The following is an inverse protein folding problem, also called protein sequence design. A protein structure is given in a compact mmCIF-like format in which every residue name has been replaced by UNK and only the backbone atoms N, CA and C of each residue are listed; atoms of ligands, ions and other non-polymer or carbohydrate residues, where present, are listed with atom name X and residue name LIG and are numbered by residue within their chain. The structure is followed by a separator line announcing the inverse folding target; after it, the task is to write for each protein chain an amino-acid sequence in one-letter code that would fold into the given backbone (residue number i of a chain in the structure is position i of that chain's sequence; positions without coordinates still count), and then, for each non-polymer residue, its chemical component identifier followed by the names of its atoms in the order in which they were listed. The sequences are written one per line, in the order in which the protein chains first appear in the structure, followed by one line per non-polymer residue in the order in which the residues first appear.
data_IF_610819668407
#
_entry.id   IF_610819668407
#
_cell.length_a   1.000
_cell.length_b   1.000
_cell.length_c   1.000
_cell.angle_alpha   90.00
_cell.angle_beta   90.00
_cell.angle_gamma   90.00
#
_symmetry.space_group_name_H-M   'P 1'
#
loop_
_entity.id
_entity.type
_entity.pdbx_description
1 polymer ?
#
# COMPACT_ATOMS: atom_id res chain seq x y z
N UNK A 1 3.23 13.20 -46.65
CA UNK A 1 4.21 12.10 -46.31
C UNK A 1 5.04 11.89 -45.80
N UNK A 2 5.07 13.10 -44.58
CA UNK A 2 6.29 13.17 -43.31
C UNK A 2 5.25 12.05 -42.24
N UNK A 3 3.90 11.85 -42.18
CA UNK A 3 3.69 11.07 -41.20
C UNK A 3 4.49 9.40 -41.07
N UNK A 4 4.22 8.80 -42.51
CA UNK A 4 4.77 7.60 -42.42
C UNK A 4 6.26 7.49 -42.07
N UNK A 5 6.53 8.61 -42.42
CA UNK A 5 8.33 8.38 -42.23
C UNK A 5 8.92 8.33 -40.19
N UNK A 6 7.79 9.35 -39.59
CA UNK A 6 8.32 9.38 -38.47
C UNK A 6 7.85 8.12 -37.10
N UNK A 7 6.66 7.34 -37.92
CA UNK A 7 6.15 5.86 -37.78
C UNK A 7 6.66 5.27 -37.75
N UNK A 8 7.49 4.48 -38.48
CA UNK A 8 8.67 3.89 -38.52
C UNK A 8 9.84 4.00 -37.92
N UNK A 9 10.39 5.22 -38.09
CA UNK A 9 11.72 5.63 -36.81
C UNK A 9 10.93 4.73 -35.25
N UNK A 10 9.82 5.33 -35.30
CA UNK A 10 9.25 5.32 -33.71
C UNK A 10 9.80 3.80 -33.53
N UNK A 11 9.13 2.74 -34.81
CA UNK A 11 8.74 1.84 -34.46
C UNK A 11 10.30 1.12 -34.30
N UNK A 12 11.08 1.41 -35.10
CA UNK A 12 12.32 1.06 -35.02
C UNK A 12 13.51 1.10 -33.59
N UNK A 13 13.27 2.40 -33.56
CA UNK A 13 13.70 2.84 -32.39
C UNK A 13 13.02 2.11 -30.93
N UNK A 14 11.77 2.08 -30.66
CA UNK A 14 11.44 0.89 -29.73
C UNK A 14 11.35 -0.47 -30.17
N UNK A 15 11.72 -1.24 -31.24
CA UNK A 15 12.25 -2.55 -31.44
C UNK A 15 13.76 -2.82 -30.72
N UNK A 16 14.47 -1.62 -31.17
CA UNK A 16 15.95 -1.47 -30.95
C UNK A 16 16.16 -1.40 -29.21
N UNK A 17 15.41 -0.46 -29.13
CA UNK A 17 15.47 -0.64 -27.14
C UNK A 17 14.82 -1.93 -26.55
N UNK A 18 13.67 -2.00 -27.08
CA UNK A 18 13.17 -3.74 -26.70
C UNK A 18 14.13 -4.28 -26.70
N UNK A 19 14.76 -4.83 -27.67
CA UNK A 19 15.97 -6.31 -27.76
C UNK A 19 17.13 -5.89 -27.31
N UNK A 20 17.40 -4.61 -27.17
CA UNK A 20 18.58 -4.29 -25.65
C UNK A 20 17.98 -4.24 -24.24
N UNK A 21 16.87 -4.10 -24.06
CA UNK A 21 16.16 -4.39 -22.57
C UNK A 21 15.97 -5.92 -22.47
N UNK A 22 15.49 -6.82 -23.67
CA UNK A 22 15.30 -7.81 -23.35
C UNK A 22 17.25 -8.74 -22.75
N UNK A 23 17.75 -8.06 -23.74
CA UNK A 23 18.89 -9.41 -24.18
C UNK A 23 19.82 -8.37 -22.51
N UNK A 24 19.21 -7.56 -21.57
CA UNK A 24 19.57 -6.97 -20.35
C UNK A 24 19.05 -8.08 -19.51
N UNK A 25 17.74 -8.53 -19.60
CA UNK A 25 16.68 -9.54 -18.62
C UNK A 25 17.14 -10.44 -18.98
N UNK A 26 17.98 -11.09 -19.75
CA UNK A 26 18.34 -12.74 -19.91
C UNK A 26 19.95 -12.90 -20.29
N UNK A 27 20.64 -12.52 -19.69
CA UNK A 27 22.28 -13.06 -19.94
C UNK A 27 22.03 -14.25 -19.37
N UNK A 28 22.47 -15.10 -20.06
CA UNK A 28 22.54 -16.49 -19.84
C UNK A 28 23.99 -16.90 -19.43
N UNK A 29 24.78 -16.13 -19.08
CA UNK A 29 26.39 -16.46 -18.74
C UNK A 29 26.53 -15.52 -17.25
N UNK A 30 25.36 -15.14 -16.58
CA UNK A 30 25.48 -14.59 -15.00
C UNK A 30 25.83 -16.10 -14.26
N UNK A 31 26.74 -16.53 -13.71
CA UNK A 31 26.89 -17.83 -12.91
C UNK A 31 26.48 -16.96 -11.79
N UNK A 32 25.36 -16.71 -10.72
CA UNK A 32 25.15 -17.29 -9.82
C UNK A 32 25.24 -17.93 -9.08
N UNK A 33 26.00 -17.76 -8.05
CA UNK A 33 26.18 -18.90 -7.06
C UNK A 33 25.31 -17.92 -5.72
N UNK A 34 23.66 -17.84 -6.43
CA UNK A 34 22.57 -17.50 -5.58
C UNK A 34 22.12 -19.24 -4.85
N UNK A 35 21.66 -19.50 -3.94
CA UNK A 35 20.46 -20.40 -3.80
C UNK A 35 19.24 -20.51 -4.66
N UNK A 36 18.44 -21.40 -4.48
CA UNK A 36 17.10 -21.42 -5.11
C UNK A 36 16.67 -19.98 -4.94
N UNK A 37 16.67 -19.30 -5.76
CA UNK A 37 16.15 -17.85 -6.25
C UNK A 37 14.67 -18.28 -6.91
N UNK A 38 13.71 -16.97 -6.43
CA UNK A 38 12.55 -17.22 -7.42
C UNK A 38 12.40 -16.77 -8.91
N UNK A 39 12.33 -17.89 -9.63
CA UNK A 39 12.43 -17.23 -11.07
C UNK A 39 10.86 -16.73 -11.49
N UNK A 40 11.38 -15.29 -12.27
CA UNK A 40 10.47 -14.55 -12.59
C UNK A 40 10.19 -14.64 -14.11
N UNK A 41 9.14 -14.79 -14.49
CA UNK A 41 9.04 -14.67 -16.43
C UNK A 41 8.09 -13.68 -16.40
N UNK A 42 8.24 -12.70 -17.38
CA UNK A 42 7.37 -12.00 -17.81
C UNK A 42 6.78 -11.80 -18.87
N UNK A 43 5.64 -12.02 -19.24
CA UNK A 43 4.90 -12.33 -20.99
C UNK A 43 4.21 -11.15 -21.06
N UNK A 44 4.59 -10.05 -21.79
CA UNK A 44 3.32 -8.97 -22.47
C UNK A 44 2.61 -9.06 -23.79
N UNK A 45 1.69 -9.02 -23.80
CA UNK A 45 0.38 -9.57 -24.77
C UNK A 45 -0.57 -8.43 -24.76
N UNK A 46 -0.96 -7.96 -25.82
CA UNK A 46 -2.25 -6.97 -26.10
C UNK A 46 -3.37 -7.55 -26.24
N UNK A 47 -3.62 -8.94 -25.67
CA UNK A 47 -4.52 -9.48 -25.40
C UNK A 47 -4.67 -9.31 -23.99
N UNK A 48 -3.52 -9.12 -22.78
CA UNK A 48 -3.69 -8.79 -21.35
C UNK A 48 -4.42 -7.58 -21.51
N UNK A 49 -6.21 -7.43 -21.13
CA UNK A 49 -6.56 -6.07 -20.31
C UNK A 49 -5.75 -5.51 -19.09
N UNK A 50 -5.62 -6.38 -18.31
CA UNK A 50 -4.85 -5.69 -16.89
C UNK A 50 -4.30 -6.90 -16.59
N UNK A 51 -2.76 -6.28 -15.87
CA UNK A 51 -1.78 -7.56 -15.09
C UNK A 51 -2.33 -7.90 -14.39
N UNK A 52 -1.65 -9.30 -14.10
CA UNK A 52 -2.29 -10.51 -13.29
C UNK A 52 -0.94 -11.11 -13.17
N UNK A 53 -0.66 -11.82 -12.01
CA UNK A 53 0.56 -12.70 -11.89
C UNK A 53 0.17 -14.00 -10.97
N UNK A 54 0.71 -14.77 -11.40
CA UNK A 54 0.75 -16.01 -11.08
C UNK A 54 1.78 -16.77 -10.34
N UNK A 55 1.79 -16.86 -9.37
CA UNK A 55 2.93 -17.69 -8.64
C UNK A 55 2.60 -19.32 -8.45
N UNK A 56 3.48 -20.28 -8.80
CA UNK A 56 3.30 -21.81 -8.76
C UNK A 56 4.24 -22.07 -7.81
N UNK A 57 3.98 -22.84 -6.77
CA UNK A 57 4.86 -23.16 -5.27
C UNK A 57 3.92 -23.79 -4.84
N UNK A 58 5.11 -25.50 -4.34
CA UNK A 58 4.75 -26.28 -3.48
C UNK A 58 3.97 -26.18 -1.89
N UNK A 59 4.49 -24.58 -1.92
CA UNK A 59 3.70 -24.50 -0.16
C UNK A 59 4.18 -22.62 -0.43
N UNK A 60 2.77 -21.86 0.20
CA UNK A 60 3.17 -20.95 0.80
C UNK A 60 3.83 -20.63 2.10
N UNK A 61 5.15 -19.96 1.16
CA UNK A 61 6.03 -19.41 2.61
C UNK A 61 6.29 -18.30 3.08
N UNK A 62 6.77 -17.51 3.99
CA UNK A 62 6.29 -16.07 4.77
C UNK A 62 7.05 -15.03 3.11
N UNK A 63 7.88 -15.74 2.64
CA UNK A 63 8.57 -14.70 1.02
C UNK A 63 7.61 -14.88 0.22
N UNK A 64 6.36 -16.00 -0.12
CA UNK A 64 5.77 -16.09 -1.02
C UNK A 64 4.30 -15.33 -0.48
N UNK A 65 3.80 -15.22 0.86
CA UNK A 65 3.14 -14.55 1.72
C UNK A 65 3.12 -12.75 1.50
N UNK A 66 4.54 -12.51 1.65
CA UNK A 66 4.65 -11.05 1.55
C UNK A 66 4.44 -10.58 -0.17
N UNK A 67 4.76 -11.24 -0.50
CA UNK A 67 4.62 -11.17 -2.30
C UNK A 67 3.05 -11.19 -2.99
N UNK A 68 2.08 -12.43 -2.51
CA UNK A 68 0.97 -11.82 -2.44
C UNK A 68 0.03 -10.76 -1.37
N UNK A 69 0.98 -10.32 -0.64
CA UNK A 69 0.52 -9.28 -0.12
C UNK A 69 0.62 -8.29 -0.86
N UNK A 70 1.93 -7.81 -1.08
CA UNK A 70 3.08 -6.75 -2.25
C UNK A 70 1.35 -6.51 -3.38
N UNK A 71 1.02 -7.77 -4.17
CA UNK A 71 -0.15 -7.77 -5.04
C UNK A 71 -1.38 -7.29 -5.02
N UNK A 72 -1.78 -7.87 -4.17
CA UNK A 72 -3.29 -7.56 -3.05
C UNK A 72 -3.40 -6.12 -2.45
N UNK A 73 -2.82 -5.36 -2.74
CA UNK A 73 -2.64 -3.89 -1.73
C UNK A 73 -3.55 -3.10 -3.12
N UNK A 74 -4.77 -3.84 -3.42
CA UNK A 74 -5.80 -2.44 -3.87
C UNK A 74 -5.79 -1.46 -2.92
N UNK A 75 -4.77 -0.49 -3.18
CA UNK A 75 -5.15 1.10 -2.29
C UNK A 75 -6.36 1.38 -2.88
N UNK A 76 -7.43 1.14 -2.18
CA UNK A 76 -8.80 1.91 -2.70
C UNK A 76 -8.90 2.88 -2.60
N UNK A 77 -9.03 4.10 -3.46
CA UNK A 77 -9.12 5.62 -3.10
C UNK A 77 -10.38 5.59 -1.50
N UNK A 78 -10.67 6.73 -1.11
CA UNK A 78 -11.85 7.00 0.20
C UNK A 78 -12.46 7.89 0.14
N UNK A 79 -13.38 8.28 -0.38
CA UNK A 79 -14.46 9.41 -0.64
C UNK A 79 -14.46 10.11 0.76
N UNK A 80 -14.56 10.98 1.20
CA UNK A 80 -14.73 11.92 2.12
C UNK A 80 -15.49 13.08 1.73
N UNK A 81 -15.70 14.00 2.86
CA UNK A 81 -16.67 15.67 2.58
C UNK A 81 -15.94 16.55 3.49
N UNK A 82 -14.58 17.58 2.68
CA UNK A 82 -14.50 18.74 3.15
C UNK A 82 -15.37 19.75 3.13
N UNK A 83 -15.59 20.68 4.63
CA UNK A 83 -16.86 21.85 4.31
C UNK A 83 -18.27 21.23 3.91
N UNK A 84 -18.60 19.93 4.48
CA UNK A 84 -19.74 19.47 4.26
C UNK A 84 -20.37 19.69 3.50
N UNK A 85 -19.96 19.79 1.72
CA UNK A 85 -20.42 19.78 0.66
C UNK A 85 -19.63 19.43 -0.58
N UNK A 86 -18.54 19.64 -0.52
CA UNK A 86 -17.27 19.49 -0.87
C UNK A 86 -16.60 17.53 -0.84
N UNK A 87 -17.34 16.72 -1.75
CA UNK A 87 -16.73 15.44 -1.97
C UNK A 87 -15.06 15.48 -2.68
N UNK A 88 -14.39 14.98 -1.91
CA UNK A 88 -13.04 14.60 -2.11
C UNK A 88 -12.61 13.06 -2.05
N UNK A 89 -11.38 12.79 -3.28
CA UNK A 89 -11.00 11.64 -3.10
C UNK A 89 -9.65 11.45 -2.79
N UNK A 90 -9.62 10.88 -1.33
CA UNK A 90 -8.40 10.79 -0.50
C UNK A 90 -7.65 9.29 -0.49
N UNK A 91 -6.75 9.16 -1.94
CA UNK A 91 -5.17 8.30 -1.85
C UNK A 91 -4.87 7.88 0.06
N UNK A 92 -5.07 6.59 -0.12
CA UNK A 92 -4.49 6.04 1.52
C UNK A 92 -3.17 6.35 1.82
N UNK A 93 -2.03 6.84 0.87
CA UNK A 93 -1.13 7.59 1.27
C UNK A 93 -1.63 8.79 1.95
N UNK A 94 -2.70 9.72 1.65
CA UNK A 94 -2.92 10.88 2.53
C UNK A 94 -3.23 10.74 3.01
N UNK A 95 -3.46 9.64 4.01
CA UNK A 95 -4.38 9.00 5.43
C UNK A 95 -3.36 8.70 6.15
N UNK A 96 -3.33 9.70 7.36
CA UNK A 96 -2.51 9.57 8.31
C UNK A 96 -3.27 8.48 9.63
N UNK A 97 -4.46 8.99 9.95
CA UNK A 97 -5.06 8.37 10.99
C UNK A 97 -6.82 8.56 10.10
N UNK A 98 -7.31 7.49 11.17
CA UNK A 98 -9.29 7.47 11.24
C UNK A 98 -9.73 7.55 12.33
N UNK A 99 -10.42 8.20 12.95
CA UNK A 99 -10.99 8.19 14.28
C UNK A 99 -12.51 8.71 14.18
N UNK A 100 -13.31 7.76 15.05
CA UNK A 100 -14.63 7.85 15.62
C UNK A 100 -15.08 9.20 16.27
N UNK A 101 -15.42 10.36 15.79
CA UNK A 101 -15.77 11.21 17.14
C UNK A 101 -16.95 11.60 17.22
N UNK A 102 -17.95 11.94 18.00
CA UNK A 102 -19.06 12.17 18.46
C UNK A 102 -19.90 11.83 17.54
N UNK A 103 -19.50 9.83 17.41
CA UNK A 103 -20.53 9.22 16.18
C UNK A 103 -20.46 9.52 14.85
N UNK A 104 -19.39 10.49 13.94
CA UNK A 104 -18.65 10.35 13.30
C UNK A 104 -17.12 10.41 12.73
N UNK A 105 -16.83 9.56 11.71
CA UNK A 105 -15.60 9.52 11.13
C UNK A 105 -14.76 10.13 10.54
N UNK A 106 -13.73 10.61 10.72
CA UNK A 106 -13.25 11.81 10.90
C UNK A 106 -12.09 11.14 10.52
N UNK A 107 -11.26 11.27 9.22
CA UNK A 107 -10.31 10.86 8.24
C UNK A 107 -9.24 12.21 8.42
N UNK A 108 -7.60 12.03 8.97
CA UNK A 108 -6.70 12.74 9.31
C UNK A 108 -5.79 12.72 8.51
N UNK A 109 -5.65 13.66 7.62
CA UNK A 109 -4.64 14.03 6.74
C UNK A 109 -3.51 14.61 7.06
N UNK A 110 -2.54 15.33 6.14
CA UNK A 110 -1.25 15.80 6.89
C UNK A 110 -1.70 16.96 7.55
N UNK A 111 -2.84 18.12 7.30
CA UNK A 111 -2.84 19.45 7.61
C UNK A 111 -4.41 19.13 7.80
N UNK A 112 -4.89 18.57 6.94
CA UNK A 112 -6.67 19.00 6.93
C UNK A 112 -7.20 17.55 7.45
N UNK A 113 -8.70 17.95 7.92
CA UNK A 113 -9.60 16.91 8.67
C UNK A 113 -10.73 16.62 7.42
N UNK A 114 -10.83 15.37 7.57
CA UNK A 114 -12.31 15.57 6.55
C UNK A 114 -13.15 14.60 7.31
N UNK A 115 -15.00 14.25 6.95
CA UNK A 115 -15.27 13.32 7.31
C UNK A 115 -16.20 12.57 6.68
N UNK A 116 -16.56 11.47 6.99
CA UNK A 116 -17.21 10.00 6.29
C UNK A 116 -18.29 9.66 6.43
N UNK A 117 -19.27 9.44 5.75
CA UNK A 117 -20.67 8.71 6.76
C UNK A 117 -19.82 7.00 6.45
N UNK A 118 -18.60 6.47 6.17
CA UNK A 118 -18.41 5.23 6.31
C UNK A 118 -18.10 4.57 7.74
N UNK A 119 -18.19 4.12 8.04
CA UNK A 119 -17.98 3.53 9.67
C UNK A 119 -16.23 2.84 9.35
N UNK A 120 -16.03 2.77 10.44
CA UNK A 120 -13.76 2.99 10.80
C UNK A 120 -14.00 1.16 10.52
N UNK A 121 -14.73 0.04 10.09
CA UNK A 121 -14.67 -1.19 9.81
C UNK A 121 -14.21 -0.96 8.01
N UNK A 122 -15.29 -0.21 7.88
CA UNK A 122 -15.71 0.11 6.29
C UNK A 122 -14.19 0.31 5.45
N UNK A 123 -13.92 1.33 6.00
CA UNK A 123 -12.87 1.86 5.69
C UNK A 123 -11.33 1.02 6.06
N UNK A 124 -11.82 0.49 6.81
CA UNK A 124 -10.26 -0.36 7.28
C UNK A 124 -10.16 -1.56 6.47
N UNK A 125 -11.24 -2.02 5.81
CA UNK A 125 -11.35 -2.85 4.81
C UNK A 125 -10.30 -2.30 3.74
N UNK A 126 -10.87 -1.14 3.39
CA UNK A 126 -11.01 -0.72 1.78
C UNK A 126 -9.20 0.04 2.21
N UNK A 127 -8.92 0.32 3.36
CA UNK A 127 -7.60 0.64 3.30
C UNK A 127 -6.17 -0.15 3.52
N UNK A 128 -6.68 -1.28 3.49
CA UNK A 128 -5.77 -2.78 3.49
C UNK A 128 -4.53 -2.76 4.82
N UNK A 129 -3.71 -3.29 4.49
CA UNK A 129 -2.26 -3.52 5.77
C UNK A 129 -1.69 -2.57 6.39
N UNK A 130 -1.57 -1.33 5.43
CA UNK A 130 -0.88 -0.67 5.88
C UNK A 130 -1.44 0.88 6.74
N UNK A 131 -2.65 0.15 6.90
CA UNK A 131 -3.18 0.59 8.51
C UNK A 131 -4.19 -0.29 9.31
N UNK A 132 -3.58 0.06 10.70
CA UNK A 132 -4.19 -1.14 12.06
C UNK A 132 -4.47 0.00 12.83
N UNK A 133 -5.75 -0.81 13.00
CA UNK A 133 -6.45 -0.63 14.35
C UNK A 133 -6.02 -0.81 15.76
N UNK A 134 -5.45 0.44 16.44
CA UNK A 134 -5.45 0.19 17.64
C UNK A 134 -6.25 0.89 19.14
N UNK A 135 -7.30 1.14 18.83
CA UNK A 135 -8.26 1.41 19.74
C UNK A 135 -10.16 0.93 19.08
N UNK A 136 -11.02 0.70 19.49
CA UNK A 136 -12.26 0.42 19.03
C UNK A 136 -12.69 1.82 18.03
N UNK A 137 -12.02 2.94 18.25
CA UNK A 137 -12.30 4.32 17.52
C UNK A 137 -11.17 4.44 16.54
N UNK A 138 -10.59 4.25 16.29
CA UNK A 138 -8.44 4.81 15.75
C UNK A 138 -8.47 3.90 14.94
N UNK A 139 -7.97 4.22 14.09
CA UNK A 139 -7.07 3.56 12.87
C UNK A 139 -6.32 4.20 12.52
N UNK A 140 -4.58 3.64 12.45
CA UNK A 140 -3.56 4.50 11.80
C UNK A 140 -2.92 3.71 10.84
N UNK A 141 -2.22 4.86 10.02
CA UNK A 141 -1.58 4.36 8.85
C UNK A 141 0.01 4.31 9.83
N UNK A 142 0.36 2.76 9.46
CA UNK A 142 1.34 2.79 10.32
C UNK A 142 3.18 2.96 9.50
N UNK A 143 2.73 3.45 8.16
CA UNK A 143 3.97 4.45 7.70
C UNK A 143 4.05 5.71 8.25
N UNK A 144 3.43 6.07 8.85
CA UNK A 144 3.31 7.22 9.45
C UNK A 144 3.84 7.74 11.18
N UNK A 145 3.69 6.32 12.09
CA UNK A 145 4.06 6.14 13.27
C UNK A 145 5.69 7.28 13.18
N UNK A 146 6.03 7.97 13.99
CA UNK A 146 6.25 8.72 14.58
C UNK A 146 7.42 8.31 16.30
N UNK A 147 6.52 8.12 16.76
CA UNK A 147 7.18 7.80 18.10
C UNK A 147 6.20 7.42 18.87
N UNK A 148 6.54 6.59 20.02
CA UNK A 148 5.62 5.43 20.90
C UNK A 148 6.24 5.87 22.13
N UNK A 149 5.48 6.01 23.20
CA UNK A 149 5.58 6.71 24.54
C UNK A 149 4.85 5.94 25.85
N UNK A 150 5.35 5.71 26.84
CA UNK A 150 4.27 4.81 27.48
C UNK A 150 3.23 5.83 27.81
N UNK A 151 2.11 4.79 28.34
CA UNK A 151 0.93 5.66 28.16
C UNK A 151 0.42 5.58 29.84
N UNK A 152 -0.71 5.84 30.17
CA UNK A 152 -1.37 5.58 31.48
C UNK A 152 -1.92 4.11 31.81
N UNK A 153 -1.91 3.24 32.62
CA UNK A 153 -2.47 2.47 32.96
C UNK A 153 -2.01 1.01 32.16
N UNK A 154 -0.97 0.99 31.52
CA UNK A 154 0.09 -0.04 30.17
C UNK A 154 -0.51 0.07 29.30
N UNK A 155 -0.84 1.22 28.73
CA UNK A 155 -1.15 1.60 27.17
C UNK A 155 0.05 1.94 26.81
N UNK A 156 0.25 2.30 25.49
CA UNK A 156 0.98 3.18 24.61
C UNK A 156 0.51 4.41 23.87
N UNK A 157 1.19 5.55 24.23
CA UNK A 157 0.70 6.32 23.40
C UNK A 157 1.65 6.75 21.52
N UNK A 158 1.00 6.81 21.28
CA UNK A 158 1.36 6.75 19.65
C UNK A 158 1.21 8.09 19.40
N UNK A 159 2.53 8.68 18.49
CA UNK A 159 2.22 10.48 17.79
C UNK A 159 2.90 9.76 16.53
N UNK A 160 1.93 10.56 15.36
CA UNK A 160 1.95 10.35 14.12
C UNK A 160 3.27 11.73 13.60
N UNK A 161 3.55 11.55 12.11
CA UNK A 161 4.64 12.79 11.67
C UNK A 161 3.38 14.00 11.42
N UNK A 162 2.40 13.93 11.47
CA UNK A 162 1.42 14.89 11.30
C UNK A 162 0.48 15.78 13.00
N UNK A 163 1.39 15.44 14.02
CA UNK A 163 1.04 15.60 15.29
C UNK A 163 0.30 15.14 15.79
N UNK A 164 -1.19 13.99 14.98
CA UNK A 164 -1.56 13.10 15.54
C UNK A 164 -1.32 11.95 16.60
N UNK A 165 -1.84 12.13 17.52
CA UNK A 165 -2.02 11.29 18.67
C UNK A 165 -2.83 10.52 19.24
N UNK A 166 -3.13 8.96 19.34
CA UNK A 166 -4.17 8.26 20.24
C UNK A 166 -3.36 7.30 21.07
N UNK A 167 -4.06 6.52 21.80
CA UNK A 167 -3.54 5.30 22.77
C UNK A 167 -3.81 4.50 22.09
N UNK A 168 -2.67 3.38 21.77
CA UNK A 168 -3.18 1.76 21.98
C UNK A 168 -3.47 1.17 22.94
N UNK A 169 -4.87 0.73 22.55
CA UNK A 169 -6.14 0.19 24.10
C UNK A 169 -5.16 -1.29 24.28
N UNK A 170 -5.21 -1.38 25.52
CA UNK A 170 -4.82 -3.31 26.23
C UNK A 170 -5.34 -3.90 25.11
N UNK A 171 -6.35 -3.93 24.52
CA UNK A 171 -6.98 -5.07 23.54
C UNK A 171 -5.93 -5.40 22.25
N UNK A 172 -5.52 -4.14 21.95
CA UNK A 172 -5.04 -4.28 20.56
C UNK A 172 -3.64 -4.13 20.57
N UNK A 173 -2.63 -3.71 21.78
CA UNK A 173 -1.59 -3.96 22.16
C UNK A 173 -0.35 -5.76 22.27
N UNK A 174 -1.13 -6.39 22.05
CA UNK A 174 -0.56 -7.38 21.95
C UNK A 174 -0.34 -7.49 20.35
N UNK A 175 -0.72 -7.52 19.56
CA UNK A 175 -1.13 -7.45 17.59
C UNK A 175 -0.23 -6.12 17.32
N UNK A 176 -0.31 -5.25 18.23
CA UNK A 176 0.28 -4.14 17.90
C UNK A 176 2.28 -4.12 18.36
N UNK A 177 2.63 -4.72 19.27
CA UNK A 177 3.39 -5.64 19.20
C UNK A 177 4.15 -6.30 18.77
N UNK A 178 3.60 -7.05 18.50
CA UNK A 178 3.96 -8.21 17.28
C UNK A 178 4.19 -7.51 16.16
N UNK A 179 3.73 -6.63 15.93
CA UNK A 179 3.97 -5.42 14.73
C UNK A 179 5.06 -5.18 14.63
N UNK A 180 5.41 -4.52 16.03
CA UNK A 180 7.08 -4.02 16.44
C UNK A 180 8.17 -5.22 16.79
N UNK A 181 7.59 -6.61 15.97
CA UNK A 181 8.87 -7.56 16.78
C UNK A 181 9.02 -7.26 18.19
N UNK A 182 8.13 -6.80 19.46
CA UNK A 182 8.24 -6.49 20.92
C UNK A 182 7.32 -8.01 21.25
#
# INVERSE_FOLDING_TARGET
MAFAAFHRLFFAAYRKFRDKFYNIMYDDNIKEERGPGMKVRVDISADYKEPYAVIYTDKVTDEIQRMIDLFSTSETPVTALQNEEDLIVLQPKEIFMVRVENGETIIYGEKDKYRTRKRLYEIGRQLGKQFMQISRTTLINLSYMDRIEPGFGGTLLLKLRNGCKDYVSRRYLPEFKKYLGL
#
